data_IF_055221869417
#
_entry.id   IF_055221869417
#
_cell.length_a   1.000
_cell.length_b   1.000
_cell.length_c   1.000
_cell.angle_alpha   90.00
_cell.angle_beta   90.00
_cell.angle_gamma   90.00
#
_symmetry.space_group_name_H-M   'P 1'
#
loop_
_entity.id
_entity.type
_entity.pdbx_description
1 polymer ?
#
# COMPACT_ATOMS: atom_id res chain seq x y z
N UNK A 1 -2.95 -81.69 14.28
CA UNK A 1 -1.97 -80.18 14.54
C UNK A 1 -1.76 -79.24 13.85
N UNK A 2 -2.03 -78.35 13.91
CA UNK A 2 -1.12 -77.06 13.03
C UNK A 2 -1.96 -75.78 13.69
N UNK A 3 -1.58 -75.39 14.54
CA UNK A 3 -2.01 -74.27 14.90
C UNK A 3 -1.40 -72.87 14.17
N UNK A 4 -1.78 -72.33 13.47
CA UNK A 4 -1.61 -71.10 12.75
C UNK A 4 -2.53 -69.59 13.45
N UNK A 5 -1.06 -69.09 14.34
CA UNK A 5 -1.43 -67.71 14.85
C UNK A 5 -1.90 -66.91 13.82
N UNK A 6 -2.62 -66.38 13.46
CA UNK A 6 -2.99 -64.89 12.92
C UNK A 6 -2.58 -63.79 13.45
N UNK A 7 -1.37 -63.00 13.23
CA UNK A 7 -1.43 -61.68 14.04
C UNK A 7 -1.93 -60.67 13.49
N UNK A 8 -3.32 -59.87 14.02
CA UNK A 8 -3.29 -59.15 13.51
C UNK A 8 -2.92 -57.51 13.60
N UNK A 9 -2.24 -57.08 12.91
CA UNK A 9 -1.46 -56.22 13.15
C UNK A 9 -2.20 -54.46 13.22
N UNK A 10 -2.64 -54.08 14.83
CA UNK A 10 -3.60 -52.90 14.73
C UNK A 10 -2.21 -52.01 13.42
N UNK A 11 -3.11 -51.51 12.28
CA UNK A 11 -2.36 -49.95 11.90
C UNK A 11 -3.15 -49.12 12.70
N UNK A 12 -1.95 -48.33 13.32
CA UNK A 12 -2.17 -47.13 14.39
C UNK A 12 -3.11 -46.12 13.25
N UNK A 13 -3.98 -45.59 13.29
CA UNK A 13 -4.33 -44.64 12.57
C UNK A 13 -3.70 -43.58 12.84
N UNK A 14 -2.83 -42.84 11.90
CA UNK A 14 -2.48 -41.42 11.49
C UNK A 14 -4.05 -40.54 11.33
N UNK A 15 -3.49 -39.97 12.71
CA UNK A 15 -4.59 -38.72 13.19
C UNK A 15 -3.98 -37.57 12.22
N UNK A 16 -5.01 -37.44 11.19
CA UNK A 16 -4.89 -36.21 10.09
C UNK A 16 -4.95 -35.58 11.29
N UNK A 17 -3.63 -34.48 11.73
CA UNK A 17 -4.51 -33.43 11.24
C UNK A 17 -4.66 -32.21 10.09
N UNK A 18 -5.85 -31.98 10.32
CA UNK A 18 -6.28 -31.11 9.17
C UNK A 18 -5.44 -29.75 9.28
N UNK A 19 -4.33 -29.89 8.48
CA UNK A 19 -3.80 -29.08 8.68
C UNK A 19 -4.67 -27.05 8.47
N UNK A 20 -4.65 -26.40 9.47
CA UNK A 20 -5.06 -25.25 9.51
C UNK A 20 -4.59 -24.15 8.34
N UNK A 21 -4.88 -24.25 7.27
CA UNK A 21 -4.58 -23.36 6.21
C UNK A 21 -4.54 -22.16 6.70
N UNK A 22 -3.33 -21.46 6.38
CA UNK A 22 -3.26 -19.57 7.36
C UNK A 22 -3.49 -19.03 6.00
N UNK A 23 -4.54 -18.03 6.46
CA UNK A 23 -5.34 -16.97 5.40
C UNK A 23 -4.12 -16.81 4.29
N UNK A 24 -4.11 -16.09 3.30
CA UNK A 24 -3.55 -15.21 2.29
C UNK A 24 -3.92 -14.45 1.88
N UNK A 25 -2.91 -13.09 1.94
CA UNK A 25 -3.33 -12.39 1.03
C UNK A 25 -2.65 -11.55 -0.19
N UNK A 26 -3.00 -10.87 -1.21
CA UNK A 26 -2.13 -10.25 -1.98
C UNK A 26 -1.58 -9.31 -1.13
N UNK A 27 0.26 -9.16 -2.06
CA UNK A 27 1.12 -8.15 -1.51
C UNK A 27 1.46 -7.36 -2.34
N UNK A 28 2.25 -6.21 -2.32
CA UNK A 28 3.17 -5.42 -3.63
C UNK A 28 4.58 -5.59 -3.57
N UNK A 29 4.45 -6.21 -4.81
CA UNK A 29 6.12 -7.06 -5.53
C UNK A 29 6.80 -5.67 -5.93
N UNK A 30 8.04 -5.63 -5.76
CA UNK A 30 8.82 -5.14 -6.13
C UNK A 30 8.43 -4.85 -8.07
N UNK A 31 8.00 -5.80 -8.42
CA UNK A 31 7.97 -5.57 -9.85
C UNK A 31 6.44 -4.50 -10.19
N UNK A 32 5.47 -4.70 -9.14
CA UNK A 32 4.35 -3.71 -9.31
C UNK A 32 4.71 -2.45 -8.70
N UNK A 33 5.36 -2.40 -8.02
CA UNK A 33 5.73 -0.69 -7.53
C UNK A 33 6.46 -0.37 -8.74
N UNK A 34 7.43 -1.00 -9.52
CA UNK A 34 7.99 -0.05 -10.87
C UNK A 34 7.28 -0.05 -11.84
N UNK A 35 6.17 -0.56 -11.92
CA UNK A 35 5.07 -0.34 -12.66
C UNK A 35 4.10 0.63 -12.36
N UNK A 36 3.92 1.00 -11.26
CA UNK A 36 3.28 2.45 -10.24
C UNK A 36 4.11 3.29 -10.53
N UNK A 37 5.40 3.45 -10.02
CA UNK A 37 6.30 4.46 -10.35
C UNK A 37 6.60 4.89 -11.94
N UNK A 38 6.49 3.77 -12.65
CA UNK A 38 6.75 4.30 -13.97
C UNK A 38 5.46 5.18 -14.69
N UNK A 39 4.15 4.65 -14.31
CA UNK A 39 3.29 5.04 -14.95
C UNK A 39 2.88 6.68 -14.24
N UNK A 40 3.18 6.86 -12.78
CA UNK A 40 3.15 7.77 -11.88
C UNK A 40 4.45 8.75 -12.30
N UNK A 41 5.26 8.86 -13.19
CA UNK A 41 5.99 9.24 -13.78
C UNK A 41 5.97 9.94 -14.82
N UNK A 42 5.16 9.06 -15.53
CA UNK A 42 4.69 9.08 -16.95
C UNK A 42 3.24 10.24 -17.25
N UNK A 43 2.33 10.43 -16.49
CA UNK A 43 1.51 11.04 -15.93
C UNK A 43 2.16 12.70 -15.34
N UNK A 44 2.90 12.61 -14.23
CA UNK A 44 3.62 13.28 -13.98
C UNK A 44 4.43 14.79 -15.44
N UNK A 45 5.00 13.66 -16.13
CA UNK A 45 6.01 14.14 -17.17
C UNK A 45 4.85 15.00 -18.57
N UNK A 46 4.04 14.07 -18.54
CA UNK A 46 2.83 14.54 -19.83
C UNK A 46 2.40 15.90 -19.42
N UNK A 47 2.07 16.29 -17.69
CA UNK A 47 1.50 17.35 -17.71
C UNK A 47 2.78 18.83 -17.47
N UNK A 48 3.67 18.04 -17.41
CA UNK A 48 5.57 19.21 -17.01
C UNK A 48 4.86 19.15 -15.40
N UNK A 49 4.51 18.57 -14.87
CA UNK A 49 4.23 18.35 -13.15
C UNK A 49 6.11 18.30 -12.26
N UNK A 50 6.73 18.90 -11.97
CA UNK A 50 7.79 18.77 -10.89
C UNK A 50 7.33 18.00 -9.86
N UNK A 51 7.29 16.37 -9.28
CA UNK A 51 6.71 15.85 -7.90
C UNK A 51 7.86 15.32 -7.57
N UNK A 52 7.76 15.24 -6.18
CA UNK A 52 8.08 13.73 -5.57
C UNK A 52 7.28 12.57 -5.52
N UNK A 53 7.34 11.19 -6.04
CA UNK A 53 6.70 9.85 -5.98
C UNK A 53 7.14 9.01 -4.78
N UNK A 54 6.64 8.61 -3.96
CA UNK A 54 6.40 7.83 -3.55
C UNK A 54 5.84 6.74 -3.17
N UNK A 55 5.84 5.37 -2.82
CA UNK A 55 5.05 4.23 -2.68
C UNK A 55 5.70 3.13 -2.02
N UNK A 56 4.51 3.39 -0.95
CA UNK A 56 5.17 2.24 0.32
C UNK A 56 4.01 1.12 0.50
N UNK A 57 4.52 0.07 1.28
CA UNK A 57 3.45 -1.24 1.66
C UNK A 57 2.48 -1.04 2.73
N UNK A 58 1.48 -1.72 2.71
CA UNK A 58 0.05 -1.74 4.21
C UNK A 58 0.91 -0.65 5.41
N UNK A 59 1.86 -1.31 5.70
CA UNK A 59 2.41 -1.26 6.89
C UNK A 59 2.84 0.74 6.86
N UNK A 60 2.85 1.30 5.66
CA UNK A 60 3.40 2.33 5.27
C UNK A 60 5.10 2.87 5.37
N UNK A 61 5.34 1.11 5.12
CA UNK A 61 7.31 1.34 5.13
C UNK A 61 7.70 1.56 3.33
N UNK A 62 8.31 2.48 3.42
CA UNK A 62 8.57 3.23 2.25
C UNK A 62 9.54 1.83 1.14
N UNK A 63 8.85 1.90 -0.09
CA UNK A 63 9.07 0.81 -1.61
C UNK A 63 9.76 1.43 -2.26
N UNK A 64 9.14 2.42 -2.62
CA UNK A 64 9.96 3.62 -3.69
C UNK A 64 9.91 4.74 -3.01
N UNK A 65 10.49 6.17 -3.82
CA UNK A 65 11.29 7.21 -3.45
C UNK A 65 11.66 7.56 -4.82
N UNK A 66 11.33 8.19 -5.48
CA UNK A 66 11.98 9.01 -6.79
C UNK A 66 11.24 10.61 -6.57
N UNK A 67 11.83 11.34 -6.83
CA UNK A 67 12.12 12.64 -6.67
C UNK A 67 12.53 13.42 -8.04
N UNK A 68 11.42 14.17 -9.03
CA UNK A 68 11.39 14.62 -10.03
C UNK A 68 12.76 15.40 -10.02
N UNK A 69 12.55 16.17 -11.49
CA UNK A 69 13.83 17.26 -11.36
C UNK A 69 13.35 18.58 -10.96
N UNK A 70 12.83 19.35 -10.83
CA UNK A 70 12.30 21.00 -10.18
C UNK A 70 11.86 20.49 -9.12
N UNK A 71 11.64 19.58 -8.89
CA UNK A 71 10.21 19.60 -7.76
C UNK A 71 11.05 19.94 -6.33
N UNK A 72 10.13 20.74 -5.38
CA UNK A 72 10.55 21.08 -4.06
C UNK A 72 11.24 20.14 -3.13
N UNK A 73 12.48 20.75 -2.55
CA UNK A 73 12.82 19.17 -1.63
C UNK A 73 12.26 18.68 -0.81
N UNK A 74 11.13 19.43 -0.29
CA UNK A 74 10.50 19.72 1.08
C UNK A 74 9.34 18.44 0.74
N UNK A 75 8.94 17.76 -0.63
CA UNK A 75 8.25 17.27 -1.28
C UNK A 75 8.68 15.34 -1.03
N UNK A 76 10.02 15.44 -0.88
CA UNK A 76 10.69 14.27 -0.68
C UNK A 76 9.83 14.24 0.85
N UNK A 77 10.02 15.12 2.05
CA UNK A 77 9.24 14.36 3.06
C UNK A 77 7.85 14.27 3.13
N UNK A 78 6.93 15.45 2.48
CA UNK A 78 5.86 15.10 2.42
C UNK A 78 5.46 13.74 1.42
N UNK A 79 5.63 13.66 0.10
CA UNK A 79 5.31 12.18 -0.60
C UNK A 79 5.10 11.05 0.37
N UNK A 80 6.28 10.72 1.16
CA UNK A 80 6.01 9.60 1.97
C UNK A 80 5.35 9.87 3.03
N UNK A 81 4.80 10.81 3.65
CA UNK A 81 4.03 10.87 4.67
C UNK A 81 2.15 10.77 4.33
N UNK A 82 1.93 11.15 2.99
CA UNK A 82 0.63 11.20 2.36
C UNK A 82 0.64 9.72 1.79
N UNK A 83 1.79 9.07 1.12
CA UNK A 83 1.49 7.14 1.36
C UNK A 83 1.53 6.57 2.28
N UNK A 84 2.13 7.21 3.37
CA UNK A 84 1.59 6.19 4.84
C UNK A 84 0.52 6.80 5.41
N UNK A 85 -0.40 7.89 5.63
CA UNK A 85 -1.76 8.21 5.70
C UNK A 85 -2.36 7.84 4.91
N UNK A 86 -2.36 7.11 3.86
CA UNK A 86 -3.01 6.40 2.97
C UNK A 86 -3.17 5.28 2.95
N UNK A 87 -2.24 4.71 3.02
CA UNK A 87 -1.76 2.64 3.72
C UNK A 87 -2.34 2.59 5.01
N UNK A 88 -2.02 3.29 6.07
CA UNK A 88 -2.81 2.74 7.33
C UNK A 88 -3.80 2.74 7.46
N UNK A 89 -4.48 4.23 7.04
CA UNK A 89 -6.05 4.81 6.87
C UNK A 89 -6.56 3.83 6.06
N UNK A 90 -6.26 3.16 5.16
CA UNK A 90 -7.12 2.23 3.99
C UNK A 90 -8.23 3.09 3.23
N UNK A 91 -7.08 4.88 3.39
CA UNK A 91 -8.61 5.67 2.29
C UNK A 91 -7.71 6.91 1.98
N UNK A 92 -7.58 7.44 1.07
CA UNK A 92 -7.28 8.68 0.75
C UNK A 92 -6.45 9.32 1.37
N UNK A 93 -5.62 10.53 1.80
CA UNK A 93 -4.78 11.05 2.65
C UNK A 93 -6.04 12.83 3.08
N UNK A 94 -6.73 13.14 1.73
CA UNK A 94 -7.71 13.93 1.27
C UNK A 94 -8.90 13.48 2.54
N UNK A 95 -8.91 12.87 2.93
CA UNK A 95 -10.29 12.40 4.18
C UNK A 95 -9.72 13.07 5.24
N UNK A 96 -8.36 12.95 5.72
CA UNK A 96 -8.03 13.23 6.86
C UNK A 96 -7.71 14.86 7.16
N UNK A 97 -7.06 15.55 5.80
CA UNK A 97 -6.97 16.89 5.75
C UNK A 97 -8.50 17.70 5.63
N UNK A 98 -9.54 17.18 5.04
CA UNK A 98 -11.01 17.13 5.25
C UNK A 98 -11.70 17.33 6.67
N UNK A 99 -11.24 16.30 7.30
CA UNK A 99 -12.38 15.96 9.03
C UNK A 99 -10.93 17.35 9.68
N UNK A 100 -10.00 17.60 9.46
CA UNK A 100 -9.16 18.37 10.10
C UNK A 100 -9.66 19.53 9.95
N UNK A 101 -9.92 19.96 8.72
CA UNK A 101 -10.38 21.25 7.61
C UNK A 101 -11.68 21.64 8.72
N UNK A 102 -12.53 20.71 9.04
CA UNK A 102 -13.70 20.36 9.62
C UNK A 102 -13.77 20.80 11.10
N UNK A 103 -12.63 21.02 11.82
CA UNK A 103 -12.79 21.58 13.05
C UNK A 103 -11.75 20.26 13.73
N UNK A 104 -11.74 19.15 13.36
CA UNK A 104 -11.02 17.80 14.40
C UNK A 104 -9.97 18.27 14.34
N UNK A 105 -9.23 19.16 14.64
CA UNK A 105 -7.48 19.06 14.66
C UNK A 105 -6.94 18.18 15.73
N UNK A 106 -7.86 17.50 16.95
CA UNK A 106 -7.23 16.56 17.46
C UNK A 106 -6.36 15.19 16.53
N UNK A 107 -7.00 15.56 15.57
CA UNK A 107 -5.73 14.37 14.35
C UNK A 107 -4.44 14.43 14.47
N UNK A 108 -4.23 15.75 14.56
CA UNK A 108 -3.07 16.39 14.08
C UNK A 108 -1.91 15.55 15.21
N UNK A 109 -2.74 15.40 16.52
CA UNK A 109 -1.98 13.96 17.32
C UNK A 109 -2.56 12.39 17.20
N UNK A 110 -2.75 11.86 16.08
CA UNK A 110 -2.57 11.02 15.43
C UNK A 110 -1.50 10.25 15.17
N UNK A 111 -1.17 8.74 16.55
CA UNK A 111 0.60 8.83 15.98
C UNK A 111 0.80 7.86 14.77
N UNK A 112 1.67 8.19 14.31
CA UNK A 112 2.66 7.27 13.24
C UNK A 112 1.94 7.24 11.56
N UNK A 113 0.61 8.54 11.26
CA UNK A 113 0.43 9.55 10.43
C UNK A 113 0.99 10.46 10.49
N UNK A 114 1.39 11.20 9.51
CA UNK A 114 1.82 12.72 9.26
C UNK A 114 1.74 13.21 7.52
N UNK A 115 1.97 13.98 7.04
CA UNK A 115 1.88 14.51 6.00
C UNK A 115 -0.55 14.07 6.03
N UNK A 116 -1.01 14.66 6.51
CA UNK A 116 -2.56 14.39 6.68
C UNK A 116 -3.19 15.49 5.38
N UNK A 117 -2.45 15.32 3.98
CA UNK A 117 -2.81 16.35 2.91
C UNK A 117 -2.97 15.30 1.75
N UNK A 118 -4.32 16.29 0.77
CA UNK A 118 -4.91 15.46 -0.15
C UNK A 118 -3.62 15.01 -1.31
N UNK A 119 -3.22 13.78 -1.43
CA UNK A 119 -1.89 13.52 -2.57
C UNK A 119 -1.88 11.73 -2.28
N UNK A 120 -2.22 11.54 -1.16
CA UNK A 120 -1.97 9.84 -0.66
C UNK A 120 -2.95 8.52 -1.36
N UNK A 121 -3.16 7.71 -2.08
CA UNK A 121 -3.95 7.03 -2.36
C UNK A 121 -3.82 5.49 -1.67
N UNK A 122 -4.77 5.20 -1.01
CA UNK A 122 -4.27 3.30 -1.25
C UNK A 122 -4.28 2.72 -2.38
N UNK A 123 -3.23 1.37 -2.03
CA UNK A 123 -3.95 0.56 -3.37
C UNK A 123 -4.44 -0.53 -2.58
N UNK A 124 -5.63 -0.71 -3.02
CA UNK A 124 -6.60 -1.88 -2.93
C UNK A 124 -6.41 -3.37 -4.01
N UNK A 125 -6.57 -4.58 -3.62
CA UNK A 125 -6.44 -5.39 -3.98
C UNK A 125 -7.59 -6.54 -3.31
N UNK A 126 -8.48 -7.15 -3.78
CA UNK A 126 -9.39 -8.32 -3.16
C UNK A 126 -9.72 -7.99 -1.93
N UNK A 127 -10.11 -6.35 -1.56
CA UNK A 127 -10.41 -6.06 -0.26
C UNK A 127 -9.19 -5.65 0.31
N UNK A 128 -8.02 -6.04 0.23
CA UNK A 128 -6.99 -6.11 1.33
C UNK A 128 -6.15 -4.20 0.59
N UNK A 129 -6.09 -3.38 1.58
CA UNK A 129 -4.82 -2.53 1.40
C UNK A 129 -3.47 -3.21 1.01
N UNK A 130 -2.84 -3.16 0.12
CA UNK A 130 -1.31 -3.84 -0.02
C UNK A 130 -0.33 -3.22 -0.10
N UNK A 131 -0.64 -1.52 0.14
CA UNK A 131 0.01 -0.25 -0.04
C UNK A 131 -0.38 0.99 -0.14
N UNK A 132 0.03 2.35 -0.68
CA UNK A 132 -0.15 3.45 -1.13
C UNK A 132 0.91 4.19 -2.03
N UNK A 133 0.62 4.57 -2.69
CA UNK A 133 1.32 5.96 -3.39
C UNK A 133 0.76 7.22 -2.83
N UNK A 134 2.15 7.54 -2.71
CA UNK A 134 2.01 9.42 -1.73
C UNK A 134 2.48 10.58 -3.06
N UNK A 135 1.87 11.46 -3.57
CA UNK A 135 2.60 12.21 -4.29
C UNK A 135 2.68 14.02 -4.17
N UNK A 136 3.48 14.19 -3.99
CA UNK A 136 3.80 15.95 -3.70
C UNK A 136 4.85 16.88 -4.66
N UNK A 137 4.27 17.90 -5.09
CA UNK A 137 4.94 18.96 -5.47
C UNK A 137 4.02 19.87 -6.56
N UNK A 138 2.97 19.31 -6.64
CA UNK A 138 1.87 20.03 -7.56
C UNK A 138 0.78 20.57 -6.32
N UNK A 139 -0.17 20.94 -6.49
CA UNK A 139 -1.75 21.32 -6.09
C UNK A 139 -2.22 19.90 -6.19
N UNK A 140 -2.72 20.01 -4.99
CA UNK A 140 -3.04 18.43 -3.77
C UNK A 140 -3.86 17.79 -4.71
N UNK A 141 -4.67 18.38 -5.85
CA UNK A 141 -6.04 17.46 -6.84
C UNK A 141 -4.79 16.86 -7.62
N UNK A 142 -4.09 17.58 -8.51
CA UNK A 142 -3.23 16.86 -9.46
C UNK A 142 -2.20 15.95 -8.88
N UNK A 143 -1.23 16.05 -7.25
CA UNK A 143 -0.81 15.26 -6.66
C UNK A 143 -1.71 13.85 -6.50
N UNK A 144 -3.02 13.84 -6.45
CA UNK A 144 -3.86 12.86 -6.17
C UNK A 144 -4.37 12.04 -7.62
N UNK A 145 -4.20 12.61 -8.63
CA UNK A 145 -4.38 12.32 -9.89
C UNK A 145 -3.06 11.21 -10.51
N UNK A 146 -1.84 12.00 -10.27
CA UNK A 146 -0.14 11.37 -10.54
C UNK A 146 -0.58 9.84 -9.68
N UNK A 147 -0.91 9.98 -8.31
CA UNK A 147 -0.74 8.89 -7.85
C UNK A 147 -1.92 7.89 -8.52
N UNK A 148 -3.07 8.05 -8.50
CA UNK A 148 -3.96 7.55 -9.34
C UNK A 148 -3.58 6.55 -10.52
N UNK A 149 -3.52 7.80 -11.34
CA UNK A 149 -2.61 7.14 -12.63
C UNK A 149 -1.80 6.31 -12.71
N UNK A 150 -0.62 6.57 -11.71
CA UNK A 150 0.16 4.89 -10.77
C UNK A 150 -0.46 3.55 -11.03
N UNK A 151 -1.20 4.18 -9.81
CA UNK A 151 -2.63 2.77 -9.77
C UNK A 151 -3.14 2.05 -10.61
N UNK A 152 -3.37 2.41 -11.37
CA UNK A 152 -4.22 2.35 -12.39
C UNK A 152 -3.31 1.22 -13.67
N UNK A 153 -1.99 1.29 -13.16
CA UNK A 153 -1.38 0.49 -14.13
C UNK A 153 -1.06 -1.00 -13.63
N UNK A 154 -1.69 -1.62 -12.43
CA UNK A 154 -1.99 -2.53 -12.09
C UNK A 154 -2.85 -3.46 -12.35
N UNK A 155 -3.92 -2.72 -12.85
CA UNK A 155 -5.20 -3.06 -13.43
C UNK A 155 -6.46 -3.88 -12.48
N UNK A 156 -6.09 -2.98 -11.12
CA UNK A 156 -7.09 -3.85 -10.09
C UNK A 156 -8.55 -2.97 -10.12
#
# INVERSE_FOLDING_TARGET
>A
PDASRGQSTKVLGFCHISGTSMNTKPFLALEDVRRVAQAAEAEAQKNSWAVTIAICDEGGHLLWLQRLDGAPPVSAHIAPGKARTAAMGRRESRVYEEIINQGRTSFLSAPAIDAMLEGGVPIMAQGHCIGAVGVSGVKSTEDAQIAKAGIAALGL
#
